data_IF_983467533514
#
_entry.id   IF_983467533514
#
_cell.length_a   1.000
_cell.length_b   1.000
_cell.length_c   1.000
_cell.angle_alpha   90.00
_cell.angle_beta   90.00
_cell.angle_gamma   90.00
#
_symmetry.space_group_name_H-M   'P 1'
#
loop_
_entity.id
_entity.type
_entity.pdbx_description
1 polymer ?
#
# COMPACT_ATOMS: atom_id res chain seq x y z
N UNK A 1 -6.65 8.39 9.30
CA UNK A 1 -6.56 7.97 8.31
C UNK A 1 -5.25 8.98 7.62
N UNK A 2 -5.39 10.34 6.89
CA UNK A 2 -4.47 11.09 6.23
C UNK A 2 -3.24 11.42 7.60
N UNK A 3 -3.25 11.58 8.03
CA UNK A 3 -2.03 11.54 8.84
C UNK A 3 -0.78 10.37 9.00
N UNK A 4 -1.43 9.03 9.61
CA UNK A 4 -1.15 8.15 8.92
C UNK A 4 -0.54 7.76 7.75
N UNK A 5 -1.18 8.06 7.15
CA UNK A 5 -0.99 7.22 5.43
C UNK A 5 0.04 8.57 5.05
N UNK A 6 0.40 9.37 5.56
CA UNK A 6 1.37 10.77 4.91
C UNK A 6 2.79 10.43 5.93
N UNK A 7 2.49 9.36 6.77
CA UNK A 7 3.97 8.75 7.67
C UNK A 7 4.17 7.41 7.19
N UNK A 8 3.44 6.95 6.23
CA UNK A 8 3.95 5.55 6.03
C UNK A 8 5.22 5.65 5.41
N UNK A 9 5.80 4.05 6.29
CA UNK A 9 7.30 3.99 5.74
C UNK A 9 7.66 3.05 5.31
N UNK A 10 8.64 2.73 4.10
CA UNK A 10 9.43 2.21 3.85
C UNK A 10 10.80 2.23 3.98
N UNK A 11 11.72 1.55 4.45
CA UNK A 11 12.79 1.72 4.30
C UNK A 11 13.30 1.69 2.90
N UNK A 12 13.89 2.78 2.65
CA UNK A 12 14.71 2.99 1.05
C UNK A 12 16.40 2.69 1.40
N UNK A 13 16.38 1.63 0.84
CA UNK A 13 17.92 1.53 0.35
C UNK A 13 18.37 0.75 -0.91
N UNK A 14 19.33 0.86 -1.85
CA UNK A 14 19.28 0.22 -3.13
C UNK A 14 20.18 -1.55 -2.84
N UNK A 15 20.33 -1.75 -1.76
CA UNK A 15 20.95 -3.29 -0.78
C UNK A 15 19.78 -4.02 -0.05
N UNK A 16 18.30 -3.84 -0.47
CA UNK A 16 17.81 -4.65 0.36
C UNK A 16 17.89 -6.05 -0.60
N UNK A 17 17.72 -7.27 -0.17
CA UNK A 17 17.43 -8.54 0.16
C UNK A 17 15.71 -8.84 0.29
N UNK A 18 15.02 -9.89 -0.60
CA UNK A 18 13.90 -9.58 -0.38
C UNK A 18 13.12 -10.53 1.20
N UNK A 19 14.21 -10.47 2.00
CA UNK A 19 13.84 -11.26 3.26
C UNK A 19 14.14 -9.80 4.55
N UNK A 20 14.34 -8.70 3.80
CA UNK A 20 14.17 -7.44 5.23
C UNK A 20 13.19 -6.61 5.24
N UNK A 21 12.28 -6.86 3.43
CA UNK A 21 11.38 -6.16 3.06
C UNK A 21 9.94 -6.84 4.34
N UNK A 22 10.28 -8.11 4.47
CA UNK A 22 9.38 -8.66 5.19
C UNK A 22 8.74 -7.95 5.95
N UNK A 23 9.59 -6.88 7.08
CA UNK A 23 9.09 -6.37 8.60
C UNK A 23 8.16 -4.87 8.11
N UNK A 24 8.05 -4.84 6.80
CA UNK A 24 7.61 -3.90 6.08
C UNK A 24 6.14 -3.96 5.24
N UNK A 25 5.12 -3.40 5.80
CA UNK A 25 3.65 -3.47 4.68
C UNK A 25 3.38 -2.34 4.18
N UNK A 26 2.81 -2.23 3.47
CA UNK A 26 1.84 -1.71 2.50
C UNK A 26 0.77 -2.72 1.78
N UNK A 27 -0.36 -2.96 2.25
CA UNK A 27 -1.40 -3.64 1.38
C UNK A 27 -2.80 -2.63 1.39
N UNK A 28 -3.22 -2.53 0.49
CA UNK A 28 -4.21 -2.28 0.27
C UNK A 28 -5.05 -2.68 -0.79
N UNK A 29 -6.33 -2.96 -0.14
CA UNK A 29 -7.47 -3.49 -1.11
C UNK A 29 -8.66 -3.41 -1.22
N UNK A 30 -9.29 -3.31 -2.44
CA UNK A 30 -10.10 -3.16 -2.66
C UNK A 30 -11.39 -4.13 -2.69
N UNK A 31 -11.88 -3.98 -1.34
CA UNK A 31 -13.21 -4.75 -1.04
C UNK A 31 -14.23 -4.98 -2.09
N UNK A 32 -14.55 -5.52 -3.05
CA UNK A 32 -15.64 -5.69 -3.94
C UNK A 32 -16.69 -6.25 -3.70
N UNK A 33 -16.70 -7.27 -2.72
CA UNK A 33 -17.45 -8.81 -2.35
C UNK A 33 -19.22 -8.04 -1.87
N UNK A 34 -19.34 -6.92 -1.64
CA UNK A 34 -20.34 -6.01 -0.83
C UNK A 34 -20.58 -5.38 -2.14
N UNK A 35 -22.08 -4.46 -2.09
CA UNK A 35 -22.61 -3.54 -2.77
C UNK A 35 -22.41 -1.92 -2.35
N UNK A 36 -21.08 -2.09 -1.76
CA UNK A 36 -20.54 -0.87 -1.31
C UNK A 36 -19.11 -1.05 -0.94
N UNK A 37 -18.08 -0.30 -1.48
CA UNK A 37 -16.53 -0.26 -1.71
C UNK A 37 -16.79 -0.48 0.16
N UNK A 38 -15.59 -1.34 0.61
CA UNK A 38 -15.44 -1.40 2.04
C UNK A 38 -13.85 -1.83 2.31
N UNK A 39 -13.32 -1.53 1.34
CA UNK A 39 -11.79 -1.29 1.19
C UNK A 39 -11.07 -1.01 2.36
N UNK A 40 -9.57 -2.02 2.37
CA UNK A 40 -9.39 -1.48 3.72
C UNK A 40 -7.27 -1.51 3.38
N UNK A 41 -6.51 -1.09 3.93
CA UNK A 41 -5.53 -0.96 4.08
C UNK A 41 -4.26 -1.16 5.26
N UNK A 42 -3.70 -1.85 5.48
CA UNK A 42 -3.06 -2.59 6.26
C UNK A 42 -1.26 -1.74 5.92
N UNK A 43 -0.53 -1.31 6.99
CA UNK A 43 0.84 -0.46 6.51
C UNK A 43 1.45 -0.05 7.05
N UNK A 44 3.17 -0.10 7.75
CA UNK A 44 3.72 0.14 8.61
C UNK A 44 3.40 2.26 8.18
N UNK A 45 3.57 2.90 9.94
CA UNK A 45 3.65 4.29 9.66
C UNK A 45 4.57 4.66 10.78
N UNK A 46 4.92 5.42 10.72
CA UNK A 46 6.27 6.45 11.74
C UNK A 46 5.75 7.56 12.31
N UNK A 47 3.81 7.14 12.54
CA UNK A 47 2.64 8.55 12.92
C UNK A 47 2.56 7.75 14.49
N UNK A 48 2.95 7.70 15.05
CA UNK A 48 1.95 7.41 16.94
C UNK A 48 0.79 8.19 17.15
N UNK A 49 -0.46 7.35 17.51
CA UNK A 49 -1.32 7.89 18.06
C UNK A 49 -1.03 7.35 19.70
N UNK A 50 -0.08 7.11 20.17
CA UNK A 50 0.05 7.11 21.70
C UNK A 50 -1.13 5.75 22.03
N UNK A 51 -1.49 5.08 21.62
CA UNK A 51 -1.91 4.07 21.67
C UNK A 51 -1.20 2.82 22.09
N UNK A 52 0.10 2.80 21.51
CA UNK A 52 0.60 1.24 21.64
C UNK A 52 1.65 2.05 22.36
N UNK A 53 2.52 1.33 23.37
CA UNK A 53 3.74 1.65 24.26
C UNK A 53 5.35 1.29 23.42
N UNK A 54 5.12 2.36 22.03
CA UNK A 54 6.31 2.07 21.38
C UNK A 54 7.09 3.04 21.13
N UNK A 55 7.86 3.49 20.71
CA UNK A 55 8.39 4.71 20.18
C UNK A 55 8.89 4.44 18.45
N UNK A 56 8.64 4.84 17.62
CA UNK A 56 9.50 4.26 15.88
C UNK A 56 8.39 3.95 15.57
N UNK A 57 8.11 2.87 15.06
CA UNK A 57 7.21 2.37 13.48
C UNK A 57 5.99 1.87 14.54
N UNK A 58 4.77 1.85 14.04
CA UNK A 58 3.72 0.62 14.10
C UNK A 58 2.87 0.16 12.58
N UNK A 59 2.47 -0.79 12.93
CA UNK A 59 1.63 -1.22 12.19
C UNK A 59 0.46 -0.59 12.26
N UNK A 60 -0.30 -0.55 11.43
CA UNK A 60 -1.39 0.50 11.34
C UNK A 60 -2.39 -0.07 10.18
N UNK A 61 -3.62 -0.26 10.65
CA UNK A 61 -4.79 -1.08 9.74
C UNK A 61 -5.85 -0.15 9.62
N UNK A 62 -6.45 -0.02 8.22
CA UNK A 62 -8.09 1.10 8.50
C UNK A 62 -8.64 -0.51 7.69
N UNK A 63 -10.12 0.06 8.16
CA UNK A 63 -11.26 -1.12 8.11
C UNK A 63 -12.48 -0.87 8.27
N UNK A 64 -13.50 -1.10 7.53
CA UNK A 64 -15.15 -1.25 8.10
C UNK A 64 -15.28 -2.35 8.84
N UNK A 65 -15.59 -1.93 9.97
CA UNK A 65 -16.57 -3.49 10.68
C UNK A 65 -18.05 -3.13 11.15
N UNK A 66 -18.70 -4.38 10.21
CA UNK A 66 -20.39 -4.22 10.38
C UNK A 66 -20.91 -3.67 11.80
N UNK A 67 -21.68 -2.98 11.61
CA UNK A 67 -22.99 -2.51 13.16
C UNK A 67 -23.72 -4.06 13.60
N UNK A 68 -23.68 -4.35 14.37
CA UNK A 68 -24.29 -5.49 14.96
C UNK A 68 -26.13 -4.90 15.41
N UNK A 69 -25.79 -4.03 15.57
CA UNK A 69 -27.40 -3.51 15.92
C UNK A 69 -28.26 -3.46 15.15
N UNK A 70 -29.44 -3.83 15.57
CA UNK A 70 -30.81 -3.98 14.89
C UNK A 70 -30.94 -2.42 14.03
N UNK A 71 -31.03 -2.63 12.77
CA UNK A 71 -31.69 -1.37 12.39
C UNK A 71 -30.73 -0.53 11.34
N UNK A 72 -29.57 -1.16 11.52
CA UNK A 72 -27.92 -0.65 11.30
C UNK A 72 -27.66 -1.40 9.86
N UNK A 73 -28.67 -2.05 9.10
CA UNK A 73 -28.03 -2.84 8.30
C UNK A 73 -27.27 -1.87 7.12
N UNK A 74 -26.32 -2.31 6.91
CA UNK A 74 -25.40 -1.61 6.02
C UNK A 74 -24.75 -0.37 6.34
N UNK A 75 -24.23 -0.04 7.68
CA UNK A 75 -23.61 0.46 8.39
C UNK A 75 -22.45 0.17 9.10
N UNK A 76 -21.56 0.57 9.27
CA UNK A 76 -19.79 0.17 9.79
C UNK A 76 -19.28 0.92 10.48
N UNK A 77 -18.23 0.91 11.77
CA UNK A 77 -17.85 1.65 12.32
C UNK A 77 -16.43 1.70 11.48
N UNK A 78 -16.00 2.52 11.03
CA UNK A 78 -14.52 3.14 10.86
C UNK A 78 -13.65 2.62 11.55
N UNK A 79 -12.68 1.39 11.93
CA UNK A 79 -11.64 0.89 12.47
C UNK A 79 -10.32 1.37 12.41
N UNK A 80 -9.51 1.78 13.02
CA UNK A 80 -8.31 2.06 13.42
C UNK A 80 -7.97 0.77 14.45
N UNK A 81 -6.90 0.06 13.75
CA UNK A 81 -5.68 -0.86 14.68
C UNK A 81 -4.60 -0.47 14.84
N UNK A 82 -4.03 -0.69 15.96
CA UNK A 82 -2.07 0.11 15.84
C UNK A 82 -1.56 -1.15 16.72
N UNK A 83 -0.43 -1.53 15.64
CA UNK A 83 0.69 -2.01 16.78
C UNK A 83 1.91 -1.92 16.55
N UNK A 84 2.44 -2.21 17.78
CA UNK A 84 3.28 -1.22 18.43
C UNK A 84 4.52 -1.76 17.50
N UNK A 85 4.53 -2.59 16.90
CA UNK A 85 5.70 -3.78 16.59
C UNK A 85 5.56 -4.19 14.55
N UNK A 86 6.42 -3.46 14.02
CA UNK A 86 6.37 -4.26 12.90
C UNK A 86 6.46 -5.73 13.11
N UNK A 87 6.44 -6.48 11.85
CA UNK A 87 6.02 -7.76 12.03
C UNK A 87 6.41 -8.39 10.67
N UNK A 88 6.88 -9.91 10.90
CA UNK A 88 6.95 -10.47 9.39
C UNK A 88 5.29 -10.82 8.88
N UNK A 89 5.62 -10.27 7.91
CA UNK A 89 4.17 -10.07 7.09
C UNK A 89 2.99 -9.12 7.92
N UNK A 90 1.53 -9.52 7.41
CA UNK A 90 0.32 -8.78 8.55
C UNK A 90 0.06 -9.00 9.97
N UNK A 91 0.12 -8.03 10.49
CA UNK A 91 0.03 -8.56 12.34
C UNK A 91 -1.35 -8.68 12.13
N UNK A 92 -1.81 -9.62 13.21
CA UNK A 92 -3.25 -9.48 13.24
C UNK A 92 -3.90 -9.05 15.02
N UNK A 93 -2.86 -9.06 15.57
CA UNK A 93 -2.76 -8.01 16.78
C UNK A 93 -2.82 -6.15 16.95
N UNK A 94 -2.97 -5.63 18.49
CA UNK A 94 -2.73 -4.62 18.65
C UNK A 94 -3.92 -3.87 19.05
N UNK A 95 -3.87 -2.49 19.89
CA UNK A 95 -5.15 -2.20 20.35
C UNK A 95 -5.83 -1.64 19.11
N UNK A 96 -7.36 -1.76 18.81
CA UNK A 96 -8.38 -0.72 18.21
C UNK A 96 -9.09 0.48 18.65
N UNK A 97 -9.49 1.04 17.97
CA UNK A 97 -9.84 2.28 18.15
C UNK A 97 -10.98 2.04 16.78
N UNK A 98 -12.35 2.56 17.80
CA UNK A 98 -13.37 3.26 16.70
C UNK A 98 -12.97 4.62 16.36
N UNK A 99 -13.01 4.89 15.03
CA UNK A 99 -12.80 6.28 14.73
C UNK A 99 -14.26 7.31 14.23
N UNK A 100 -14.98 6.64 13.61
CA UNK A 100 -16.41 7.14 13.24
C UNK A 100 -17.29 5.81 13.24
N UNK A 101 -18.89 6.34 13.69
CA UNK A 101 -20.06 5.38 13.43
C UNK A 101 -20.40 5.97 12.03
N UNK A 102 -22.03 5.05 11.87
CA UNK A 102 -22.79 5.33 10.96
C UNK A 102 -22.05 5.74 9.43
N UNK A 103 -21.17 4.30 9.39
CA UNK A 103 -20.39 4.55 7.69
C UNK A 103 -20.82 3.75 7.24
N UNK A 104 -21.18 4.37 5.57
CA UNK A 104 -21.53 3.92 4.81
C UNK A 104 -20.51 2.98 3.86
N UNK A 105 -19.40 3.59 3.50
CA UNK A 105 -18.25 3.21 2.69
C UNK A 105 -17.10 3.72 2.07
N UNK A 106 -16.02 2.77 2.46
CA UNK A 106 -14.71 3.83 2.09
C UNK A 106 -14.57 2.99 0.90
N UNK A 107 -13.66 3.84 0.01
CA UNK A 107 -13.14 3.79 -0.54
C UNK A 107 -12.20 4.56 -1.00
N UNK A 108 -10.80 3.74 -1.24
CA UNK A 108 -9.29 3.61 -1.37
C UNK A 108 -8.83 3.90 -3.02
N UNK A 109 -8.19 4.57 -3.67
CA UNK A 109 -7.63 4.42 -4.69
C UNK A 109 -6.63 4.88 -4.97
N UNK A 110 -5.54 3.85 -5.24
CA UNK A 110 -4.33 4.20 -4.98
C UNK A 110 -3.34 4.92 -6.64
N UNK A 111 -2.81 6.19 -6.30
CA UNK A 111 -2.44 6.97 -7.79
C UNK A 111 -0.93 6.38 -8.46
N UNK A 112 -0.09 5.37 -9.03
CA UNK A 112 0.78 5.24 -9.46
C UNK A 112 1.70 6.50 -10.39
N UNK A 113 1.11 6.99 -11.28
CA UNK A 113 0.89 8.26 -11.70
C UNK A 113 -0.11 9.29 -11.32
N UNK A 114 0.07 10.60 -11.42
CA UNK A 114 -1.08 11.46 -11.50
C UNK A 114 -1.99 11.50 -12.29
N UNK A 115 -2.03 9.94 -13.36
CA UNK A 115 -2.89 10.30 -14.41
C UNK A 115 -3.51 8.67 -14.28
N UNK A 116 -3.11 7.44 -13.77
CA UNK A 116 -2.64 6.24 -13.35
C UNK A 116 -3.12 6.03 -12.28
N UNK A 117 -4.62 5.99 -12.04
CA UNK A 117 -5.38 5.22 -10.80
C UNK A 117 -5.30 3.41 -10.69
N UNK A 118 -5.10 2.58 -9.50
CA UNK A 118 -5.18 1.39 -9.44
C UNK A 118 -5.93 1.20 -7.97
N UNK A 119 -6.61 -0.01 -8.43
CA UNK A 119 -8.11 0.04 -7.02
C UNK A 119 -6.94 -1.43 -6.15
N UNK A 120 -5.81 -1.42 -6.02
CA UNK A 120 -5.00 -2.13 -5.41
C UNK A 120 -3.92 -1.76 -5.35
N UNK A 121 -3.13 -1.76 -4.10
CA UNK A 121 -1.08 -1.61 -4.03
C UNK A 121 -0.83 -3.29 -3.20
N UNK A 122 -0.24 -3.44 -3.30
CA UNK A 122 1.55 -4.23 -2.73
C UNK A 122 2.38 -3.69 -2.94
N UNK A 123 3.04 -3.43 -1.69
CA UNK A 123 4.34 -3.37 -1.39
C UNK A 123 5.44 -4.41 -1.87
N UNK A 124 4.97 -5.84 -1.64
CA UNK A 124 5.80 -6.72 -1.82
C UNK A 124 6.00 -6.91 -3.49
N UNK A 125 4.85 -6.70 -4.15
CA UNK A 125 4.88 -6.45 -5.77
C UNK A 125 5.45 -5.74 -6.19
N UNK A 126 5.22 -4.30 -5.65
CA UNK A 126 5.34 -3.34 -6.55
C UNK A 126 6.79 -2.70 -5.54
N UNK A 127 7.74 -3.15 -4.84
CA UNK A 127 8.47 -2.52 -4.66
C UNK A 127 8.63 -1.10 -4.09
N UNK A 128 7.61 -0.33 -3.78
CA UNK A 128 7.37 0.73 -3.39
C UNK A 128 6.23 0.87 -3.25
N UNK A 129 5.90 2.54 -1.92
CA UNK A 129 4.72 3.06 -2.19
C UNK A 129 4.26 3.93 -2.98
N UNK A 130 3.05 3.74 -2.79
CA UNK A 130 1.87 4.50 -3.86
C UNK A 130 2.28 6.06 -3.35
N UNK A 131 2.70 7.13 -4.43
CA UNK A 131 3.16 8.30 -4.35
C UNK A 131 1.71 9.20 -3.69
N UNK A 132 0.66 8.90 -4.00
CA UNK A 132 -0.72 8.95 -3.24
C UNK A 132 -1.98 8.19 -3.38
N UNK A 133 -2.58 8.51 -1.79
CA UNK A 133 -3.77 7.78 -2.16
C UNK A 133 -5.08 8.57 -2.17
N UNK A 134 -6.18 8.24 -2.55
CA UNK A 134 -7.15 9.45 -2.25
C UNK A 134 -8.38 8.04 -1.54
N UNK A 135 -8.84 8.75 -0.79
CA UNK A 135 -9.71 8.40 0.34
C UNK A 135 -11.11 8.86 -0.02
N UNK A 136 -12.11 8.20 -0.07
CA UNK A 136 -13.67 8.44 -0.41
C UNK A 136 -14.06 7.71 1.14
N UNK A 137 -14.68 8.11 2.24
CA UNK A 137 -15.33 7.96 3.16
C UNK A 137 -16.95 8.48 2.89
N UNK A 138 -17.73 7.17 3.03
CA UNK A 138 -19.19 7.75 3.14
C UNK A 138 -19.85 7.79 4.43
N UNK A 139 -20.53 8.93 4.61
CA UNK A 139 -20.84 8.86 6.22
C UNK A 139 -22.66 8.77 6.47
N UNK A 140 -23.63 8.37 6.96
CA UNK A 140 -24.77 8.24 7.18
C UNK A 140 -25.12 10.00 7.98
N UNK A 141 -25.67 10.63 7.93
CA UNK A 141 -26.36 11.62 8.66
C UNK A 141 -27.62 11.57 8.64
N UNK A 142 -28.56 11.17 9.38
CA UNK A 142 -30.38 11.03 9.33
C UNK A 142 -30.15 10.30 7.96
N UNK A 143 -30.87 10.52 7.14
CA UNK A 143 -31.80 9.86 5.97
C UNK A 143 -30.55 10.62 4.69
N UNK A 144 -30.08 11.36 5.16
CA UNK A 144 -28.31 11.94 4.26
C UNK A 144 -27.13 11.07 3.88
N UNK A 145 -27.04 10.76 2.76
CA UNK A 145 -25.43 10.22 2.63
C UNK A 145 -24.55 11.19 2.12
N UNK A 146 -23.54 11.48 3.13
CA UNK A 146 -22.52 12.78 2.77
C UNK A 146 -20.97 12.24 2.56
N UNK A 147 -20.35 12.15 0.92
CA UNK A 147 -18.91 11.61 0.62
C UNK A 147 -17.94 12.84 1.44
N UNK A 148 -16.86 12.45 1.93
CA UNK A 148 -15.93 13.41 2.57
C UNK A 148 -14.34 12.81 1.32
N UNK A 149 -13.78 13.76 0.50
CA UNK A 149 -13.17 13.34 0.02
C UNK A 149 -11.78 13.73 0.78
N UNK A 150 -10.27 12.81 0.90
CA UNK A 150 -9.42 13.52 1.19
C UNK A 150 -7.92 12.81 0.27
N UNK A 151 -6.96 13.25 0.10
CA UNK A 151 -5.80 12.54 -0.54
C UNK A 151 -4.24 12.81 0.29
N UNK A 152 -4.01 11.76 0.47
CA UNK A 152 -2.63 11.61 1.34
C UNK A 152 -1.82 11.30 -0.05
N UNK A 153 -0.80 12.68 0.44
CA UNK A 153 0.75 11.86 -0.09
C UNK A 153 1.55 11.53 1.02
N UNK A 154 2.28 10.30 -0.18
CA UNK A 154 3.22 9.32 0.89
C UNK A 154 4.25 9.92 0.54
N UNK A 155 5.40 11.42 1.17
CA UNK A 155 6.64 11.83 0.82
C UNK A 155 7.85 10.82 1.06
N UNK A 156 7.53 10.07 1.68
CA UNK A 156 8.25 8.93 2.34
C UNK A 156 8.72 7.69 1.44
N UNK A 157 8.04 7.74 0.29
CA UNK A 157 7.61 6.99 -1.35
C UNK A 157 8.91 7.34 -2.13
N UNK A 158 9.44 8.50 -1.87
CA UNK A 158 10.27 8.88 -2.84
C UNK A 158 12.06 8.36 -3.05
N UNK A 159 12.45 7.23 -3.52
CA UNK A 159 13.27 7.28 -4.90
C UNK A 159 13.24 8.10 -5.57
N UNK A 160 14.45 9.28 -5.50
CA UNK A 160 14.97 10.27 -6.49
C UNK A 160 14.13 11.41 -6.15
N UNK A 161 14.83 12.62 -5.28
CA UNK A 161 14.49 13.36 -4.70
C UNK A 161 15.17 14.18 -6.92
N UNK A 162 13.96 14.98 -7.53
CA UNK A 162 14.18 14.78 -8.41
C UNK A 162 14.90 16.89 -7.54
N UNK A 163 16.35 17.01 -8.71
CA UNK A 163 17.52 17.53 -8.43
C UNK A 163 16.02 19.39 -8.30
N UNK A 164 16.35 19.92 -7.34
CA UNK A 164 15.56 21.24 -7.83
C UNK A 164 16.81 22.39 -8.15
N UNK A 165 16.32 22.36 -9.26
CA UNK A 165 17.47 23.27 -10.34
C UNK A 165 16.60 24.96 -9.50
N UNK A 166 17.14 25.65 -8.90
CA UNK A 166 17.16 26.57 -7.69
C UNK A 166 17.61 27.71 -9.44
N UNK A 167 16.14 27.85 -10.05
CA UNK A 167 16.55 28.90 -11.10
C UNK A 167 17.00 30.75 -10.15
N UNK A 168 17.97 30.71 -9.45
CA UNK A 168 18.21 32.25 -9.11
C UNK A 168 18.15 32.99 -10.39
N UNK A 169 17.15 34.07 -10.05
CA UNK A 169 16.68 34.94 -11.23
C UNK A 169 18.00 35.91 -10.73
N UNK A 170 18.66 36.56 -12.20
CA UNK A 170 20.10 37.22 -11.81
C UNK A 170 19.37 38.62 -13.02
N UNK A 171 18.73 39.61 -12.50
CA UNK A 171 19.07 40.93 -13.26
C UNK A 171 20.30 41.65 -13.18
N UNK A 172 20.35 42.27 -14.49
CA UNK A 172 21.23 42.99 -14.98
C UNK A 172 22.39 42.78 -15.39
N UNK A 173 22.65 42.88 -16.94
CA UNK A 173 23.60 43.93 -17.66
C UNK A 173 25.13 43.66 -17.45
N UNK A 174 25.44 43.28 -18.77
CA UNK A 174 26.94 43.75 -19.16
C UNK A 174 27.69 43.00 -20.17
N UNK A 175 27.87 43.64 -21.09
CA UNK A 175 28.77 43.68 -22.32
C UNK A 175 30.24 42.75 -21.64
N UNK A 176 30.28 41.80 -22.84
CA UNK A 176 32.12 41.62 -23.29
C UNK A 176 32.63 40.11 -24.42
N UNK A 177 32.20 40.25 -25.40
CA UNK A 177 33.48 39.78 -26.30
C UNK A 177 34.00 38.51 -25.86
N UNK A 178 34.11 37.30 -26.74
CA UNK A 178 34.77 36.56 -27.35
C UNK A 178 35.98 36.21 -26.91
N UNK A 179 36.23 34.35 -26.73
CA UNK A 179 37.47 33.65 -27.90
C UNK A 179 37.37 32.11 -26.89
N UNK A 180 37.68 31.41 -27.92
CA UNK A 180 38.13 30.47 -27.91
C UNK A 180 38.01 29.18 -27.55
N UNK A 181 37.00 28.35 -27.68
CA UNK A 181 37.15 26.96 -27.94
C UNK A 181 38.79 26.12 -27.82
N UNK A 182 38.70 25.13 -27.40
CA UNK A 182 39.65 24.16 -27.81
C UNK A 182 39.20 23.01 -27.10
N UNK A 183 39.21 22.47 -28.38
CA UNK A 183 38.99 20.88 -28.31
C UNK A 183 40.47 20.32 -28.80
N UNK A 184 40.79 19.12 -27.69
CA UNK A 184 41.44 17.52 -27.71
C UNK A 184 41.29 17.28 -26.51
N UNK A 185 40.44 15.77 -26.98
CA UNK A 185 40.66 14.73 -27.51
C UNK A 185 42.54 14.16 -27.76
N UNK A 186 42.32 13.00 -27.02
CA UNK A 186 43.09 12.38 -27.28
C UNK A 186 43.39 11.52 -25.99
N UNK A 187 43.80 9.88 -25.62
CA UNK A 187 43.23 8.70 -26.13
C UNK A 187 44.17 7.59 -25.69
N UNK A 188 43.46 6.99 -25.92
CA UNK A 188 44.09 5.18 -25.53
C UNK A 188 44.30 4.77 -24.09
N UNK A 189 44.08 3.20 -23.67
CA UNK A 189 43.89 2.18 -24.31
C UNK A 189 44.48 0.88 -23.42
N UNK A 190 43.64 -0.31 -23.24
CA UNK A 190 44.17 -1.16 -22.80
C UNK A 190 45.21 -2.05 -22.05
N UNK A 191 44.56 -3.10 -20.96
CA UNK A 191 45.19 -4.03 -21.17
C UNK A 191 44.40 -5.07 -19.70
N UNK A 192 43.16 -5.92 -19.82
CA UNK A 192 43.27 -7.52 -20.06
C UNK A 192 44.42 -8.07 -19.03
N UNK A 193 43.57 -8.53 -17.80
CA UNK A 193 44.39 -10.31 -17.61
C UNK A 193 42.94 -10.98 -17.18
N UNK A 194 43.40 -12.24 -17.57
CA UNK A 194 42.36 -13.15 -17.45
C UNK A 194 43.03 -14.36 -15.82
N UNK A 195 42.37 -15.01 -15.59
CA UNK A 195 42.00 -16.50 -15.22
C UNK A 195 41.24 -16.75 -14.44
N UNK A 196 40.14 -17.67 -14.24
CA UNK A 196 40.35 -19.15 -14.24
C UNK A 196 39.94 -20.13 -12.72
N UNK A 197 38.92 -20.88 -12.74
CA UNK A 197 38.83 -21.81 -11.99
C UNK A 197 37.89 -21.92 -11.04
N UNK A 198 37.21 -22.80 -10.28
CA UNK A 198 37.25 -24.28 -10.80
C UNK A 198 35.74 -24.73 -10.69
N UNK A 199 35.14 -25.96 -11.09
CA UNK A 199 33.75 -26.42 -11.07
C UNK A 199 33.69 -27.88 -9.90
N UNK A 200 32.73 -27.98 -9.09
CA UNK A 200 32.04 -29.30 -8.60
C UNK A 200 30.68 -29.22 -7.99
N UNK A 201 29.46 -29.79 -9.02
CA UNK A 201 29.22 -31.20 -8.61
C UNK A 201 29.16 -31.71 -6.98
N UNK A 202 28.38 -31.95 -6.71
CA UNK A 202 26.92 -33.05 -7.33
C UNK A 202 26.09 -33.50 -5.86
N UNK A 203 24.83 -33.65 -6.10
CA UNK A 203 24.41 -33.88 -5.07
C UNK A 203 22.25 -34.49 -4.74
N UNK A 204 21.55 -34.79 -5.44
CA UNK A 204 20.19 -35.09 -5.15
C UNK A 204 19.93 -36.13 -4.40
N UNK A 205 18.76 -35.86 -3.80
CA UNK A 205 17.70 -37.44 -3.69
C UNK A 205 16.63 -36.35 -3.54
N UNK A 206 15.49 -36.68 -4.86
CA UNK A 206 14.36 -37.72 -4.27
C UNK A 206 13.23 -37.69 -3.53
N UNK A 207 11.93 -37.59 -3.53
CA UNK A 207 10.88 -37.19 -2.52
C UNK A 207 10.53 -38.47 -1.67
N UNK A 208 9.41 -39.07 -1.15
CA UNK A 208 8.02 -38.81 -2.25
C UNK A 208 6.93 -38.09 -2.02
N UNK A 209 6.01 -38.05 -2.45
CA UNK A 209 4.36 -37.71 -2.35
C UNK A 209 3.83 -38.19 -1.61
N UNK A 210 2.73 -37.29 -0.92
CA UNK A 210 1.14 -37.55 -0.34
C UNK A 210 0.26 -36.45 -0.85
N UNK A 211 -0.98 -37.20 -1.44
CA UNK A 211 -2.20 -36.65 -1.58
C UNK A 211 -3.12 -35.22 -1.78
N UNK A 212 -3.40 -35.73 -2.88
CA UNK A 212 -5.02 -34.85 -3.24
C UNK A 212 -5.95 -34.99 -2.98
N UNK A 213 -6.99 -34.14 -2.07
CA UNK A 213 -8.02 -34.48 -1.49
C UNK A 213 -9.29 -33.93 -2.68
N UNK A 214 -10.16 -34.76 -3.20
CA UNK A 214 -11.09 -34.12 -3.86
C UNK A 214 -12.47 -34.66 -2.82
N UNK A 215 -13.10 -33.61 -2.57
CA UNK A 215 -14.45 -33.48 -1.98
C UNK A 215 -15.45 -32.75 -3.08
N UNK A 216 -16.24 -33.40 -3.97
CA UNK A 216 -17.04 -33.87 -4.78
C UNK A 216 -18.23 -33.64 -3.39
N UNK A 217 -19.21 -32.98 -3.10
CA UNK A 217 -20.47 -33.01 -2.66
C UNK A 217 -21.28 -32.52 -3.75
N UNK A 218 -22.39 -33.96 -4.28
CA UNK A 218 -23.68 -33.77 -4.36
C UNK A 218 -24.81 -33.55 -3.57
N UNK A 219 -25.85 -32.76 -4.30
CA UNK A 219 -27.01 -33.33 -3.65
C UNK A 219 -27.59 -31.54 -3.16
N UNK A 220 -28.85 -30.82 -2.87
CA UNK A 220 -29.52 -31.39 -3.98
C UNK A 220 -30.37 -30.06 -4.06
N UNK A 221 -31.39 -30.10 -5.14
CA UNK A 221 -32.91 -29.30 -5.52
C UNK A 221 -33.64 -29.67 -4.28
N UNK A 222 -33.99 -28.79 -3.66
CA UNK A 222 -35.90 -28.51 -3.86
C UNK A 222 -35.96 -27.06 -3.69
N UNK A 223 -37.08 -27.09 -5.10
CA UNK A 223 -37.66 -26.34 -5.34
C UNK A 223 -39.27 -26.25 -4.32
N UNK A 224 -39.42 -25.29 -3.80
CA UNK A 224 -40.78 -25.35 -3.19
C UNK A 224 -41.44 -23.80 -3.57
N UNK A 225 -41.76 -23.35 -4.60
CA UNK A 225 -43.16 -22.30 -5.30
C UNK A 225 -44.64 -22.55 -4.38
N UNK A 226 -44.59 -21.89 -3.33
CA UNK A 226 -46.23 -21.44 -2.80
C UNK A 226 -46.71 -19.90 -2.59
N UNK A 227 -46.83 -19.36 -3.32
CA UNK A 227 -48.44 -18.95 -3.26
C UNK A 227 -48.51 -18.67 -1.73
N UNK A 228 -49.35 -17.09 -1.73
CA UNK A 228 -50.17 -16.53 -2.22
C UNK A 228 -50.39 -14.79 -1.85
N UNK A 229 -51.20 -14.11 -2.80
CA UNK A 229 -51.86 -12.98 -2.15
C UNK A 229 -52.85 -13.33 -1.78
N UNK A 230 -53.64 -12.64 -0.71
CA UNK A 230 -54.26 -11.42 -1.04
C UNK A 230 -55.46 -11.54 0.44
N UNK A 231 -56.17 -10.05 0.65
CA UNK A 231 -56.60 -8.73 0.50
C UNK A 231 -55.62 -8.09 1.90
#
# INVERSE_FOLDING_TARGET
>A
MVRDLSCAYTPFTRAFDKTQFNRYCFEGVNDEDGPVPTDHVHFTSAASLGLAQSYGLAEVAYYLKPMEEKGCEGLYYLMRREDARPHDGLSEGGAVMELAENVVSLSLVYLETPEREVPSWSLKERLKLPPQVKIVLTVRQGNEELPFTAIANLPLAIGKLGSVTTTQGSDAGGDQSATKDKTSEQDQQTTDDTQSGQTAELGGAKGPAVAAIDARSKGGLVAASLFGGLP
#
